data_IF_653387149761
#
_entry.id   IF_653387149761
#
_cell.length_a   1.000
_cell.length_b   1.000
_cell.length_c   1.000
_cell.angle_alpha   90.00
_cell.angle_beta   90.00
_cell.angle_gamma   90.00
#
_symmetry.space_group_name_H-M   'P 1'
#
loop_
_entity.id
_entity.type
_entity.pdbx_description
1 polymer ?
#
# COMPACT_ATOMS: atom_id res chain seq x y z
N UNK A 1 26.49 -6.76 6.59
CA UNK A 1 25.33 -7.10 6.58
C UNK A 1 24.69 -6.90 5.62
N UNK A 2 23.14 -7.60 5.10
CA UNK A 2 22.85 -7.14 3.85
C UNK A 2 21.45 -6.13 4.14
N UNK A 3 20.89 -5.24 3.08
CA UNK A 3 19.50 -4.48 3.03
C UNK A 3 19.27 -4.57 1.56
N UNK A 4 18.04 -5.04 1.70
CA UNK A 4 16.99 -5.75 0.49
C UNK A 4 15.74 -4.97 0.71
N UNK A 5 15.01 -4.25 -0.66
CA UNK A 5 14.02 -4.05 -0.66
C UNK A 5 13.74 -4.96 -1.91
N UNK A 6 12.26 -5.17 -1.95
CA UNK A 6 11.82 -5.73 -3.32
C UNK A 6 10.43 -6.52 -2.89
N UNK A 7 10.22 -7.49 -3.61
CA UNK A 7 9.01 -8.66 -3.93
C UNK A 7 9.03 -9.53 -2.39
N UNK A 8 8.22 -9.78 -2.32
CA UNK A 8 8.46 -10.79 -0.50
C UNK A 8 8.47 -11.96 -0.92
N UNK A 9 8.72 -12.78 -2.16
CA UNK A 9 9.69 -13.74 -2.39
C UNK A 9 11.09 -13.81 -2.18
N UNK A 10 11.78 -12.52 -2.78
CA UNK A 10 13.06 -12.96 -3.29
C UNK A 10 13.31 -11.68 -1.83
N UNK A 11 12.61 -10.91 -0.93
CA UNK A 11 13.21 -10.72 0.78
C UNK A 11 13.13 -12.07 1.68
N UNK A 12 12.40 -12.50 1.28
CA UNK A 12 12.17 -13.80 2.24
C UNK A 12 13.67 -15.07 1.62
N UNK A 13 13.83 -15.14 0.35
CA UNK A 13 15.43 -15.64 -0.17
C UNK A 13 16.58 -14.76 0.41
N UNK A 14 16.64 -14.15 0.43
CA UNK A 14 17.40 -12.58 0.72
C UNK A 14 17.58 -13.16 2.29
N UNK A 15 17.03 -12.56 3.06
CA UNK A 15 16.86 -13.29 4.75
C UNK A 15 17.38 -14.36 5.00
N UNK A 16 16.75 -15.52 4.48
CA UNK A 16 16.99 -16.75 5.22
C UNK A 16 18.43 -17.09 4.56
N UNK A 17 18.59 -16.58 3.69
CA UNK A 17 20.19 -16.97 3.05
C UNK A 17 21.41 -15.91 3.84
N UNK A 18 21.08 -15.00 3.87
CA UNK A 18 21.95 -13.96 4.77
C UNK A 18 22.14 -14.32 5.79
N UNK A 19 21.00 -15.22 6.77
CA UNK A 19 20.89 -15.07 8.58
C UNK A 19 21.72 -16.53 8.42
N UNK A 20 21.21 -17.62 7.77
CA UNK A 20 22.20 -18.39 7.31
C UNK A 20 23.75 -19.05 7.57
N UNK A 21 24.34 -17.70 6.67
CA UNK A 21 25.94 -16.84 6.73
C UNK A 21 26.08 -16.63 8.04
N UNK A 22 25.74 -16.31 9.01
CA UNK A 22 25.55 -15.26 9.80
C UNK A 22 25.73 -14.10 10.30
N UNK A 23 25.26 -13.56 8.72
CA UNK A 23 25.55 -11.95 8.17
C UNK A 23 23.62 -11.22 9.01
N UNK A 24 23.80 -10.28 9.67
CA UNK A 24 22.38 -9.15 9.96
C UNK A 24 22.01 -8.60 8.37
N UNK A 25 20.63 -9.03 8.32
CA UNK A 25 19.79 -8.55 6.97
C UNK A 25 18.64 -7.95 7.78
N UNK A 26 18.61 -6.73 6.80
CA UNK A 26 17.15 -5.97 6.58
C UNK A 26 16.37 -6.50 5.01
N UNK A 27 15.12 -6.93 5.27
CA UNK A 27 14.66 -7.49 3.83
C UNK A 27 12.97 -6.87 3.86
N UNK A 28 13.14 -5.79 3.45
CA UNK A 28 12.09 -5.33 2.75
C UNK A 28 11.11 -5.90 1.75
N UNK A 29 9.63 -6.89 2.58
CA UNK A 29 8.73 -7.24 1.16
C UNK A 29 8.00 -6.11 0.61
N UNK A 30 7.16 -6.79 -0.34
CA UNK A 30 6.13 -6.55 -1.19
C UNK A 30 4.64 -6.19 0.60
N UNK A 31 4.22 -4.87 0.43
CA UNK A 31 3.00 -4.14 0.79
C UNK A 31 1.87 -4.86 0.33
N UNK A 32 0.61 -4.70 0.98
CA UNK A 32 -0.95 -4.29 0.74
C UNK A 32 -1.54 -3.33 1.46
N UNK A 33 -1.08 -1.94 1.20
CA UNK A 33 -1.48 -1.02 2.26
C UNK A 33 -3.38 -0.92 2.32
N UNK A 34 -3.74 -0.25 3.02
CA UNK A 34 -5.40 -0.30 3.22
C UNK A 34 -5.36 1.52 3.55
N UNK A 35 -6.59 2.17 3.11
CA UNK A 35 -7.18 3.90 3.79
C UNK A 35 -7.93 2.96 4.33
N UNK A 36 -8.20 3.23 5.44
CA UNK A 36 -9.84 3.32 6.35
C UNK A 36 -10.24 4.58 6.03
N UNK A 37 -11.67 4.54 5.52
CA UNK A 37 -12.35 6.08 5.41
C UNK A 37 -13.65 6.08 6.55
N UNK A 38 -13.71 6.96 7.52
CA UNK A 38 -14.96 6.98 7.91
C UNK A 38 -15.69 7.80 7.93
N UNK A 39 -17.26 7.68 8.03
CA UNK A 39 -18.50 8.57 7.20
C UNK A 39 -18.36 10.01 7.79
N UNK A 40 -17.12 10.46 8.29
CA UNK A 40 -16.92 11.98 8.68
C UNK A 40 -15.81 12.45 7.89
N UNK A 41 -15.21 11.75 7.18
CA UNK A 41 -14.10 11.97 6.31
C UNK A 41 -14.94 12.87 4.99
N UNK A 42 -13.98 14.05 4.57
CA UNK A 42 -14.52 15.19 3.58
C UNK A 42 -14.14 13.89 2.92
N UNK A 43 -15.35 13.38 1.77
CA UNK A 43 -15.13 12.65 0.83
C UNK A 43 -14.70 12.91 -0.73
N UNK A 44 -14.59 14.38 -0.77
CA UNK A 44 -13.73 14.97 -2.23
C UNK A 44 -12.12 14.86 -1.89
N UNK A 45 -11.75 15.33 -0.67
CA UNK A 45 -10.08 15.33 -0.46
C UNK A 45 -9.46 13.75 -0.07
N UNK A 46 -10.89 12.60 0.41
CA UNK A 46 -10.62 11.37 0.20
C UNK A 46 -10.55 10.87 -1.10
N UNK A 47 -11.03 11.15 -2.00
CA UNK A 47 -11.72 10.83 -3.43
C UNK A 47 -10.29 11.50 -3.82
N UNK A 48 -9.63 12.34 -3.84
CA UNK A 48 -8.73 12.86 -4.40
C UNK A 48 -7.03 11.85 -4.05
N UNK A 49 -7.18 12.30 -2.86
CA UNK A 49 -6.19 11.01 -2.19
C UNK A 49 -6.27 9.47 -2.69
N UNK A 50 -7.07 9.06 -2.68
CA UNK A 50 -7.23 7.56 -3.01
C UNK A 50 -6.65 7.65 -4.48
N UNK A 51 -7.13 8.79 -5.29
CA UNK A 51 -6.33 8.67 -7.02
C UNK A 51 -4.96 8.76 -7.09
N UNK A 52 -4.51 9.91 -6.78
CA UNK A 52 -3.23 10.09 -6.34
C UNK A 52 -1.97 8.82 -5.37
N UNK A 53 -2.93 8.45 -4.23
CA UNK A 53 -2.12 6.88 -3.80
C UNK A 53 -2.28 5.80 -4.42
N UNK A 54 -3.58 5.32 -4.80
CA UNK A 54 -3.36 4.11 -5.96
C UNK A 54 -3.11 4.04 -7.48
N UNK A 55 -2.66 4.77 -7.48
CA UNK A 55 -2.76 5.39 -9.67
C UNK A 55 -1.49 5.87 -9.75
N UNK A 56 -0.72 7.05 -8.76
CA UNK A 56 -0.10 7.70 -8.76
C UNK A 56 1.76 6.80 -9.31
N UNK A 57 2.45 6.88 -9.71
CA UNK A 57 3.79 5.85 -10.52
C UNK A 57 3.14 4.95 -10.95
N UNK A 58 2.03 4.82 -11.32
CA UNK A 58 1.19 3.33 -12.01
C UNK A 58 0.36 2.69 -10.50
N UNK A 59 1.13 3.51 -9.26
CA UNK A 59 0.66 2.23 -8.19
C UNK A 59 2.05 1.44 -7.81
N UNK A 60 3.07 1.50 -8.74
CA UNK A 60 4.29 1.01 -8.71
C UNK A 60 5.16 1.23 -7.10
N UNK A 61 4.51 1.72 -6.06
CA UNK A 61 4.93 2.14 -5.12
C UNK A 61 4.74 1.17 -3.77
N UNK A 62 5.64 0.67 -2.80
CA UNK A 62 5.38 0.24 -1.65
C UNK A 62 4.58 0.62 -0.55
N UNK A 63 4.09 2.13 -0.65
CA UNK A 63 3.74 2.85 0.17
C UNK A 63 2.18 3.29 -0.70
N UNK A 64 1.72 2.68 -2.14
CA UNK A 64 0.88 2.72 -2.60
C UNK A 64 -0.60 1.89 -2.32
N UNK A 65 -1.50 2.74 -1.75
CA UNK A 65 -3.16 2.01 -1.42
C UNK A 65 -3.84 1.43 -2.68
N UNK A 66 -3.50 0.07 -2.22
CA UNK A 66 -4.27 -1.18 -2.85
C UNK A 66 -5.70 -1.58 -2.36
N UNK A 67 -6.00 -1.09 -1.31
CA UNK A 67 -7.53 -1.28 -0.70
C UNK A 67 -7.77 -0.02 -0.51
N UNK A 68 -9.14 0.54 -0.34
CA UNK A 68 -10.00 1.02 0.30
C UNK A 68 -10.92 0.56 1.40
N UNK A 69 -11.13 0.87 2.33
CA UNK A 69 -12.14 0.62 3.03
C UNK A 69 -13.03 1.78 3.71
N UNK A 70 -14.51 1.88 2.51
CA UNK A 70 -15.03 2.68 2.89
C UNK A 70 -15.84 2.43 4.29
N UNK A 71 -16.14 2.79 5.23
CA UNK A 71 -16.68 2.26 7.04
C UNK A 71 -18.42 3.19 6.62
N UNK A 72 -19.22 1.95 7.05
CA UNK A 72 -20.70 2.52 6.83
C UNK A 72 -21.26 2.58 5.88
N UNK A 73 -22.43 4.03 5.71
CA UNK A 73 -22.95 4.24 4.32
C UNK A 73 -22.46 5.02 3.24
N UNK A 74 -21.14 5.31 3.26
CA UNK A 74 -20.86 6.34 2.44
C UNK A 74 -19.77 5.66 1.15
N UNK A 75 -20.00 4.16 1.51
CA UNK A 75 -19.29 3.63 0.44
C UNK A 75 -19.51 3.79 -1.34
N UNK A 76 -21.01 3.74 -1.70
CA UNK A 76 -21.08 4.35 -3.28
C UNK A 76 -20.57 5.44 -3.32
N UNK A 77 -20.87 6.93 -2.45
CA UNK A 77 -21.19 8.16 -2.65
C UNK A 77 -19.35 8.35 -2.81
N UNK A 78 -18.20 7.39 -2.02
CA UNK A 78 -17.05 7.60 -2.12
C UNK A 78 -16.23 7.31 -3.52
N UNK A 79 -17.11 5.66 -4.06
CA UNK A 79 -16.56 5.22 -5.42
C UNK A 79 -17.13 5.91 -6.65
N UNK A 80 -18.11 6.86 -6.42
CA UNK A 80 -19.09 7.84 -7.29
C UNK A 80 -17.87 8.99 -7.59
N UNK A 81 -17.33 9.47 -6.61
CA UNK A 81 -16.31 10.24 -6.30
C UNK A 81 -14.92 10.42 -7.08
N UNK A 82 -14.52 9.16 -6.66
CA UNK A 82 -13.38 8.29 -7.09
C UNK A 82 -13.61 8.12 -9.00
N UNK A 83 -15.29 7.83 -9.25
CA UNK A 83 -15.14 7.44 -10.41
C UNK A 83 -14.58 8.51 -11.59
N UNK A 84 -15.25 9.87 -11.08
CA UNK A 84 -15.06 11.30 -11.66
C UNK A 84 -13.99 11.66 -11.69
N UNK A 85 -12.98 11.67 -11.51
CA UNK A 85 -11.32 11.65 -11.39
C UNK A 85 -10.43 10.46 -12.42
#
# INVERSE_FOLDING_TARGET
>A
SVSFVGSTPIAQYVYATGTAAGKRVQALGGAKNHAVILPDADLDLAADAMVNAGFGSAGERCMAISAAVAVGPIADDLVAKIAER
#
